data_IF_941550233581
#
_entry.id   IF_941550233581
#
_cell.length_a   1.000
_cell.length_b   1.000
_cell.length_c   1.000
_cell.angle_alpha   90.00
_cell.angle_beta   90.00
_cell.angle_gamma   90.00
#
_symmetry.space_group_name_H-M   'P 1'
#
loop_
_entity.id
_entity.type
_entity.pdbx_description
1 polymer ?
#
# COMPACT_ATOMS: atom_id res chain seq x y z
N UNK A 1 -11.90 -30.69 1.02
CA UNK A 1 -12.46 -29.59 1.88
C UNK A 1 -12.54 -29.16 2.88
N UNK A 2 -11.60 -29.50 3.43
CA UNK A 2 -10.80 -28.64 5.13
C UNK A 2 -10.16 -27.61 4.80
N UNK A 3 -9.32 -27.18 3.57
CA UNK A 3 -8.64 -26.21 3.10
C UNK A 3 -9.71 -25.03 2.39
N UNK A 4 -10.64 -25.42 1.98
CA UNK A 4 -11.61 -24.32 1.63
C UNK A 4 -12.65 -23.91 2.42
N UNK A 5 -12.96 -24.34 3.60
CA UNK A 5 -13.32 -24.14 4.89
C UNK A 5 -12.38 -23.39 6.16
N UNK A 6 -11.03 -23.69 5.64
CA UNK A 6 -9.47 -22.68 6.53
C UNK A 6 -10.14 -21.53 5.89
N UNK A 7 -9.72 -21.56 4.48
CA UNK A 7 -9.81 -20.12 3.38
C UNK A 7 -11.24 -19.01 4.16
N UNK A 8 -12.44 -19.69 3.98
CA UNK A 8 -13.51 -18.83 3.88
C UNK A 8 -13.49 -18.48 5.73
N UNK A 9 -12.90 -19.14 6.76
CA UNK A 9 -13.01 -18.47 8.44
C UNK A 9 -12.00 -17.70 8.52
N UNK A 10 -10.66 -17.90 7.51
CA UNK A 10 -9.71 -16.59 6.94
C UNK A 10 -10.25 -14.94 6.71
N UNK A 11 -11.53 -15.03 5.55
CA UNK A 11 -12.23 -14.29 4.90
C UNK A 11 -13.39 -13.65 6.16
N UNK A 12 -13.92 -14.03 7.25
CA UNK A 12 -14.47 -13.60 8.08
C UNK A 12 -14.24 -13.00 9.37
N UNK A 13 -13.05 -12.59 9.80
CA UNK A 13 -12.18 -11.73 10.67
C UNK A 13 -12.53 -10.91 10.95
N UNK A 14 -13.52 -10.64 10.37
CA UNK A 14 -13.95 -8.89 11.27
C UNK A 14 -13.20 -7.84 10.72
N UNK A 15 -12.58 -8.07 9.36
CA UNK A 15 -11.84 -7.07 8.62
C UNK A 15 -12.43 -5.67 8.24
N UNK A 16 -12.42 -4.52 8.36
CA UNK A 16 -13.17 -3.43 7.69
C UNK A 16 -11.48 -2.33 7.54
N UNK A 17 -12.01 -2.21 6.00
CA UNK A 17 -11.34 -0.86 5.58
C UNK A 17 -11.96 0.37 5.76
N UNK A 18 -11.08 1.19 6.20
CA UNK A 18 -11.81 2.45 6.12
C UNK A 18 -10.34 3.81 5.64
N UNK A 19 -11.61 4.90 5.17
CA UNK A 19 -10.39 5.84 4.76
C UNK A 19 -10.63 6.64 5.87
N UNK A 20 -9.49 7.52 6.51
CA UNK A 20 -9.02 8.07 7.85
C UNK A 20 -9.90 9.44 6.94
N UNK A 21 -10.92 9.86 7.93
CA UNK A 21 -11.74 11.22 7.57
C UNK A 21 -11.12 12.31 8.96
N UNK A 22 -10.81 11.92 10.44
CA UNK A 22 -10.73 12.71 11.57
C UNK A 22 -9.19 13.13 12.08
N UNK A 23 -9.28 13.81 12.71
CA UNK A 23 -7.64 14.42 12.92
C UNK A 23 -6.86 13.23 13.87
N UNK A 24 -7.76 12.32 14.50
CA UNK A 24 -7.21 11.44 15.31
C UNK A 24 -7.03 10.18 14.41
N UNK A 25 -7.99 9.45 13.29
CA UNK A 25 -7.18 9.01 12.13
C UNK A 25 -6.39 9.10 11.42
N UNK A 26 -5.91 10.50 11.22
CA UNK A 26 -4.87 10.81 10.38
C UNK A 26 -3.48 10.92 11.56
N UNK A 27 -3.93 10.75 13.14
CA UNK A 27 -2.95 11.07 14.06
C UNK A 27 -2.62 9.48 14.02
N UNK A 28 -2.96 8.35 13.63
CA UNK A 28 -3.13 6.87 13.51
C UNK A 28 -2.55 6.20 12.55
N UNK A 29 -2.69 7.37 11.52
CA UNK A 29 -2.53 7.40 9.67
C UNK A 29 -1.09 7.73 10.50
N UNK A 30 -0.08 8.42 10.61
CA UNK A 30 0.90 8.71 10.50
C UNK A 30 1.82 8.08 11.76
N UNK A 31 1.32 7.77 12.69
CA UNK A 31 1.54 6.46 13.29
C UNK A 31 1.97 5.02 13.10
N UNK A 32 1.09 4.64 12.25
CA UNK A 32 1.00 3.11 11.26
C UNK A 32 2.28 3.38 10.47
N UNK A 33 2.88 4.77 9.72
CA UNK A 33 3.05 5.12 8.87
C UNK A 33 4.59 5.13 9.44
N UNK A 34 5.21 5.52 10.47
CA UNK A 34 6.25 5.64 11.33
C UNK A 34 6.77 3.69 11.46
N UNK A 35 5.59 3.39 11.92
CA UNK A 35 6.16 1.65 12.31
C UNK A 35 6.80 0.98 10.86
N UNK A 36 5.77 1.32 9.79
CA UNK A 36 6.48 0.71 8.50
C UNK A 36 7.18 1.27 8.46
N UNK A 37 8.33 2.52 8.37
CA UNK A 37 9.27 3.03 8.07
C UNK A 37 10.65 2.20 8.95
N UNK A 38 10.29 2.48 10.12
CA UNK A 38 10.47 1.69 11.29
C UNK A 38 11.09 -0.38 10.77
N UNK A 39 9.88 -0.35 10.41
CA UNK A 39 10.03 -2.12 9.80
C UNK A 39 11.16 -2.23 8.75
N UNK A 40 11.86 -1.40 8.14
CA UNK A 40 12.40 -1.29 6.87
C UNK A 40 13.86 -1.04 6.88
N UNK A 41 14.16 -0.81 8.18
CA UNK A 41 15.10 -0.36 8.60
C UNK A 41 15.93 0.27 7.78
N UNK A 42 15.83 1.11 7.27
CA UNK A 42 16.15 2.37 6.22
C UNK A 42 15.51 3.73 6.42
N UNK A 43 16.15 4.84 6.16
CA UNK A 43 15.75 6.13 6.32
C UNK A 43 15.21 6.46 5.02
N UNK A 44 13.89 7.18 4.89
CA UNK A 44 12.73 7.67 3.86
C UNK A 44 12.95 8.91 3.49
N UNK A 45 13.93 9.42 4.22
CA UNK A 45 14.04 10.96 4.43
C UNK A 45 14.60 11.46 2.76
N UNK A 46 14.91 10.56 1.85
CA UNK A 46 14.90 10.93 0.23
C UNK A 46 13.46 10.82 -0.09
N UNK A 47 12.30 10.26 0.37
CA UNK A 47 11.33 10.88 -0.01
C UNK A 47 10.42 11.71 0.25
N UNK A 48 10.74 12.25 1.11
CA UNK A 48 9.99 13.45 1.70
C UNK A 48 9.39 12.68 2.97
N UNK A 49 9.35 12.23 3.52
CA UNK A 49 8.48 10.82 4.94
C UNK A 49 8.59 11.98 5.83
N UNK A 50 8.93 13.09 6.44
CA UNK A 50 8.62 13.58 7.41
C UNK A 50 7.58 14.97 6.69
N UNK A 51 7.67 15.54 5.56
CA UNK A 51 6.84 16.09 5.32
C UNK A 51 5.25 15.58 5.07
N UNK A 52 5.42 14.60 4.29
CA UNK A 52 4.32 13.92 4.11
C UNK A 52 3.43 12.93 5.49
N UNK A 53 4.38 12.97 6.16
CA UNK A 53 3.34 12.52 8.20
C UNK A 53 2.70 13.82 7.98
N UNK A 54 3.60 15.16 8.18
CA UNK A 54 2.68 16.56 8.25
C UNK A 54 2.10 17.17 8.05
N UNK A 55 1.55 16.83 6.48
CA UNK A 55 0.39 16.81 5.71
C UNK A 55 -0.68 16.11 5.42
N UNK A 56 -0.59 15.04 6.33
CA UNK A 56 -1.71 14.07 5.71
C UNK A 56 -2.87 14.98 6.02
N UNK A 57 -3.67 14.20 4.20
CA UNK A 57 -3.75 13.45 3.44
C UNK A 57 -2.91 13.58 2.41
N UNK A 58 -2.56 14.47 2.22
CA UNK A 58 -1.65 15.62 1.05
C UNK A 58 -1.89 14.71 -0.36
N UNK A 59 -0.89 14.18 -0.91
CA UNK A 59 -1.61 13.87 -2.29
C UNK A 59 -2.09 12.24 -2.49
N UNK A 60 -2.21 11.37 -0.65
CA UNK A 60 -3.41 10.45 -1.01
C UNK A 60 -4.94 11.13 -1.02
N UNK A 61 -4.85 12.25 -0.90
CA UNK A 61 -6.70 12.75 -0.81
C UNK A 61 -6.95 12.53 -2.12
N UNK A 62 -8.63 12.53 -2.23
CA UNK A 62 -9.34 12.17 -3.43
C UNK A 62 -9.35 13.44 -3.91
N UNK A 63 -9.56 13.71 -5.29
CA UNK A 63 -10.06 12.40 -5.95
C UNK A 63 -8.72 11.36 -6.54
N UNK A 64 -8.33 11.99 -6.43
CA UNK A 64 -7.06 10.88 -7.67
C UNK A 64 -6.10 10.46 -6.77
N UNK A 65 -6.19 10.40 -5.02
CA UNK A 65 -5.34 9.43 -4.10
C UNK A 65 -6.04 8.68 -3.66
N UNK A 66 -5.71 8.05 -2.62
CA UNK A 66 -6.54 7.02 -1.73
C UNK A 66 -5.78 6.59 -0.78
N UNK A 67 -6.14 6.72 0.21
CA UNK A 67 -5.79 6.29 1.90
C UNK A 67 -6.45 5.42 2.74
N UNK A 68 -6.06 4.05 3.14
CA UNK A 68 -7.00 2.92 3.37
C UNK A 68 -6.36 2.55 4.84
N UNK A 69 -7.13 2.48 5.67
CA UNK A 69 -6.50 1.72 7.29
C UNK A 69 -7.32 0.52 7.05
N UNK A 70 -6.53 -0.53 7.65
CA UNK A 70 -7.50 -1.67 8.09
C UNK A 70 -7.28 -2.10 9.43
N UNK A 71 -9.24 -2.18 9.88
CA UNK A 71 -9.37 -2.83 10.71
C UNK A 71 -9.34 -4.28 11.21
N UNK A 72 -9.18 -5.05 12.44
CA UNK A 72 -9.34 -6.13 12.59
C UNK A 72 -10.04 -6.17 14.06
N UNK A 73 -11.08 -6.30 14.15
CA UNK A 73 -11.90 -6.58 15.48
C UNK A 73 -11.97 -5.20 16.18
N UNK A 74 -11.94 -4.11 15.30
CA UNK A 74 -11.91 -2.76 15.56
C UNK A 74 -10.47 -2.56 15.96
N UNK A 75 -9.38 -3.17 16.03
CA UNK A 75 -7.75 -2.64 15.92
C UNK A 75 -7.21 -2.67 14.90
N UNK A 76 -6.74 -1.34 14.91
CA UNK A 76 -5.66 -0.57 13.72
C UNK A 76 -4.96 -1.88 13.04
N UNK A 77 -5.10 -2.33 12.17
CA UNK A 77 -3.99 -3.89 12.05
C UNK A 77 -2.70 -3.65 10.39
N UNK A 78 -2.98 -2.38 9.54
CA UNK A 78 -2.69 -2.43 8.51
C UNK A 78 -2.91 -0.77 7.52
N UNK A 79 -2.41 -0.35 6.57
CA UNK A 79 -2.60 0.44 5.79
C UNK A 79 -1.86 0.18 4.89
N UNK A 80 -2.53 1.38 3.64
CA UNK A 80 -2.00 1.59 2.33
C UNK A 80 -2.91 2.48 1.66
N UNK A 81 -1.67 3.29 0.87
CA UNK A 81 -2.40 4.28 0.34
C UNK A 81 -1.62 4.36 -1.48
N UNK A 82 -2.20 5.33 -1.81
CA UNK A 82 -1.91 5.65 -3.67
C UNK A 82 -1.95 7.26 -4.09
N UNK A 83 -1.00 7.17 -4.54
CA UNK A 83 -0.93 9.12 -4.89
C UNK A 83 -0.87 9.32 -6.99
N UNK A 84 -0.98 10.21 -7.02
CA UNK A 84 -0.86 10.58 -8.67
C UNK A 84 0.38 10.63 -9.14
N UNK A 85 1.27 9.75 -10.10
CA UNK A 85 2.15 10.20 -10.87
C UNK A 85 2.39 10.71 -11.77
N UNK A 86 3.12 11.86 -11.77
CA UNK A 86 2.67 12.59 -13.28
C UNK A 86 3.96 12.36 -14.18
N UNK A 87 4.74 11.85 -13.35
CA UNK A 87 6.15 11.59 -14.38
C UNK A 87 6.80 10.69 -15.21
N UNK A 88 5.34 9.52 -15.20
CA UNK A 88 5.16 8.18 -15.96
C UNK A 88 5.19 8.79 -17.61
N UNK A 89 5.50 7.83 -18.32
CA UNK A 89 5.60 7.89 -19.43
C UNK A 89 4.22 7.86 -20.43
N UNK A 90 3.18 7.56 -19.97
CA UNK A 90 1.96 7.09 -19.87
C UNK A 90 1.13 8.41 -19.70
N UNK A 91 1.44 9.35 -18.73
CA UNK A 91 0.59 10.53 -18.26
C UNK A 91 -0.61 10.18 -17.18
N UNK A 92 -0.78 8.81 -16.98
CA UNK A 92 -2.12 8.70 -16.16
C UNK A 92 -1.64 7.49 -15.40
N UNK A 93 -0.58 7.61 -14.44
CA UNK A 93 -0.21 6.94 -13.46
C UNK A 93 -0.42 6.88 -12.29
N UNK A 94 -0.75 6.25 -11.58
CA UNK A 94 -0.90 6.12 -9.56
C UNK A 94 0.45 5.22 -9.48
N UNK A 95 0.53 5.72 -8.32
CA UNK A 95 1.82 4.49 -7.08
C UNK A 95 0.89 4.30 -6.25
N UNK A 96 1.36 3.54 -5.79
CA UNK A 96 0.88 2.54 -4.42
C UNK A 96 2.21 2.86 -3.59
N UNK A 97 1.65 2.68 -2.40
CA UNK A 97 2.88 3.57 -1.19
C UNK A 97 2.41 2.77 0.22
N UNK A 98 3.25 2.53 1.02
CA UNK A 98 3.31 2.56 2.55
C UNK A 98 1.67 1.47 2.70
N UNK A 99 1.95 0.16 2.04
CA UNK A 99 1.44 -0.93 2.09
C UNK A 99 2.20 -1.73 3.37
N UNK A 100 1.36 -2.06 4.50
CA UNK A 100 1.84 -2.20 5.44
C UNK A 100 0.83 -3.08 6.67
N UNK A 101 1.63 -4.03 6.72
CA UNK A 101 0.04 -5.11 8.19
C UNK A 101 0.94 -5.23 9.20
N UNK A 102 0.33 -4.95 10.39
CA UNK A 102 1.75 -5.22 11.71
C UNK A 102 1.87 -6.68 11.74
N UNK A 103 2.94 -7.25 12.71
CA UNK A 103 3.37 -8.15 12.64
C UNK A 103 2.07 -8.73 13.36
N UNK A 104 1.40 -8.52 14.53
CA UNK A 104 0.30 -9.42 14.99
C UNK A 104 -0.98 -9.65 14.40
N UNK A 105 -1.11 -9.15 13.02
CA UNK A 105 -2.30 -9.57 12.48
C UNK A 105 -1.78 -9.96 10.98
N UNK A 106 -0.64 -10.20 10.83
CA UNK A 106 0.15 -11.07 9.36
C UNK A 106 -0.26 -12.60 9.45
N UNK A 107 -0.45 -13.05 7.99
CA UNK A 107 -1.53 -14.37 7.54
C UNK A 107 -2.96 -14.53 7.94
N UNK A 108 -3.84 -13.11 8.07
CA UNK A 108 -5.36 -13.04 7.51
C UNK A 108 -5.08 -12.59 6.47
N UNK A 109 -4.41 -12.42 5.50
CA UNK A 109 -4.79 -11.97 4.31
C UNK A 109 -5.22 -10.15 3.89
N UNK A 110 -4.81 -9.84 5.02
CA UNK A 110 -5.15 -8.12 4.93
C UNK A 110 -3.60 -7.51 3.83
N UNK A 111 -2.55 -7.98 3.44
CA UNK A 111 -1.88 -7.35 2.52
C UNK A 111 -2.84 -7.35 1.17
N UNK A 112 -3.19 -8.44 0.86
CA UNK A 112 -3.91 -8.89 -0.46
C UNK A 112 -5.05 -7.68 -0.43
N UNK A 113 -5.70 -7.99 0.71
CA UNK A 113 -7.21 -7.19 0.78
C UNK A 113 -6.80 -5.79 0.36
N UNK A 114 -5.48 -5.38 1.51
CA UNK A 114 -5.45 -3.28 1.31
C UNK A 114 -4.56 -3.83 0.00
N UNK A 115 -3.49 -4.06 -0.60
CA UNK A 115 -3.52 -4.26 -2.45
C UNK A 115 -4.89 -4.34 -3.16
N UNK A 116 -5.79 -4.97 -3.28
CA UNK A 116 -6.40 -5.13 -3.73
C UNK A 116 -7.41 -4.12 -4.43
N UNK A 117 -7.92 -3.48 -2.85
CA UNK A 117 -9.01 -2.42 -2.44
C UNK A 117 -8.36 -1.06 -3.28
N UNK A 118 -7.06 -1.06 -3.01
CA UNK A 118 -5.90 0.02 -4.02
C UNK A 118 -5.75 0.18 -5.49
N UNK A 119 -5.96 -1.45 -5.85
CA UNK A 119 -5.77 -1.54 -7.49
C UNK A 119 -7.15 -1.56 -7.95
N UNK A 120 -7.90 -1.53 -7.38
CA UNK A 120 -9.58 -1.42 -7.78
C UNK A 120 -10.28 -0.26 -7.78
N UNK A 121 -9.62 0.88 -6.58
CA UNK A 121 -9.74 2.14 -6.50
C UNK A 121 -8.84 2.92 -7.89
N UNK A 122 -7.78 2.28 -8.27
CA UNK A 122 -6.85 3.06 -8.80
C UNK A 122 -7.95 2.93 -10.65
N UNK A 123 -8.50 1.61 -10.24
CA UNK A 123 -9.06 1.31 -12.12
C UNK A 123 -10.49 2.18 -11.89
N UNK A 124 -11.03 2.23 -10.48
CA UNK A 124 -12.48 3.38 -10.67
C UNK A 124 -12.22 4.58 -11.18
N UNK A 125 -10.97 5.06 -10.62
CA UNK A 125 -10.29 6.67 -10.68
C UNK A 125 -10.06 6.97 -12.59
N UNK A 126 -10.12 5.66 -12.79
CA UNK A 126 -9.35 5.83 -14.58
C UNK A 126 -8.05 5.96 -14.39
N UNK A 127 -7.61 5.36 -13.52
CA UNK A 127 -5.94 4.82 -13.88
C UNK A 127 -5.58 4.11 -15.03
N UNK A 128 -4.62 3.82 -15.88
CA UNK A 128 -4.18 3.06 -16.64
C UNK A 128 -3.11 2.17 -15.99
N UNK A 129 -2.49 2.60 -15.10
CA UNK A 129 -1.64 1.95 -14.86
C UNK A 129 -1.24 2.37 -13.24
N UNK A 130 -0.61 1.02 -12.91
CA UNK A 130 0.01 1.29 -11.26
C UNK A 130 1.21 0.94 -11.33
N UNK A 131 2.42 2.20 -10.38
CA UNK A 131 4.01 1.60 -10.19
C UNK A 131 4.00 1.40 -8.62
N UNK A 132 4.69 0.99 -7.92
CA UNK A 132 4.87 0.61 -6.95
C UNK A 132 7.11 0.44 -7.04
N UNK A 133 7.24 0.37 -5.84
CA UNK A 133 9.26 0.31 -5.81
C UNK A 133 8.62 -0.71 -4.16
N UNK A 134 10.02 -1.55 -4.13
CA UNK A 134 9.64 -2.51 -3.18
C UNK A 134 11.13 -3.23 -2.93
N UNK A 135 11.70 -4.01 -1.79
CA UNK A 135 12.76 -4.28 -1.46
C UNK A 135 12.85 -5.90 -1.54
N UNK A 136 14.27 -5.99 -2.03
CA UNK A 136 14.85 -7.79 -1.99
C UNK A 136 14.21 -8.61 -0.94
N UNK A 137 14.10 -7.99 0.56
CA UNK A 137 13.60 -9.02 1.88
C UNK A 137 12.37 -8.55 2.00
N UNK A 138 11.38 -7.79 0.85
CA UNK A 138 10.02 -8.31 1.18
C UNK A 138 9.90 -9.06 0.50
N UNK A 139 9.96 -10.60 0.57
CA UNK A 139 9.88 -11.48 -0.39
C UNK A 139 8.15 -11.80 -0.58
N UNK A 140 7.13 -11.54 0.84
CA UNK A 140 5.94 -12.16 0.68
C UNK A 140 4.93 -11.31 -0.07
N UNK A 141 5.54 -9.67 0.04
CA UNK A 141 5.08 -8.49 -0.93
C UNK A 141 5.41 -8.60 -2.27
N UNK A 142 6.41 -9.22 -2.55
CA UNK A 142 6.24 -8.88 -4.06
C UNK A 142 5.74 -10.44 -4.80
N UNK A 143 5.66 -11.43 -4.11
CA UNK A 143 5.00 -12.50 -4.16
C UNK A 143 3.26 -12.06 -4.36
N UNK A 144 2.98 -11.30 -3.84
CA UNK A 144 1.56 -10.93 -3.48
C UNK A 144 1.45 -9.88 -4.59
N UNK A 145 2.22 -9.19 -5.18
CA UNK A 145 2.43 -8.11 -6.67
C UNK A 145 2.42 -9.11 -7.69
N UNK A 146 3.20 -9.98 -7.74
CA UNK A 146 3.30 -10.91 -9.18
C UNK A 146 2.01 -11.74 -9.01
N UNK A 147 1.18 -11.88 -7.79
CA UNK A 147 -0.46 -12.66 -8.13
C UNK A 147 -1.09 -11.26 -8.68
N UNK A 148 -1.09 -10.19 -8.66
CA UNK A 148 -2.21 -9.06 -9.22
C UNK A 148 -1.69 -8.97 -10.64
N UNK A 149 -0.48 -9.21 -10.99
CA UNK A 149 -0.25 -8.97 -12.27
C UNK A 149 1.02 -7.55 -12.52
N UNK A 150 1.91 -7.42 -11.60
CA UNK A 150 2.77 -6.52 -11.11
C UNK A 150 4.03 -7.48 -12.06
N UNK A 151 4.81 -6.58 -12.82
CA UNK A 151 5.96 -7.08 -13.79
C UNK A 151 7.45 -6.18 -13.24
N UNK A 152 8.10 -6.39 -13.25
CA UNK A 152 9.53 -5.91 -12.99
C UNK A 152 10.00 -4.58 -13.82
N UNK A 153 10.10 -3.53 -13.85
CA UNK A 153 10.42 -2.39 -14.92
C UNK A 153 11.66 -1.72 -14.43
N UNK A 154 12.38 -0.90 -15.24
CA UNK A 154 13.44 0.18 -14.94
C UNK A 154 13.22 1.01 -14.36
N UNK A 155 13.91 1.34 -13.23
CA UNK A 155 13.51 2.20 -11.88
C UNK A 155 13.20 3.51 -12.72
N UNK A 156 11.73 4.39 -12.28
CA UNK A 156 11.22 5.31 -12.30
C UNK A 156 11.65 6.19 -11.74
N UNK A 157 12.35 6.31 -10.47
CA UNK A 157 12.55 7.48 -10.19
C UNK A 157 14.19 7.05 -9.51
N UNK A 158 15.14 7.83 -8.76
CA UNK A 158 16.04 7.10 -7.62
C UNK A 158 16.09 7.28 -6.34
N UNK A 159 16.24 5.99 -5.69
CA UNK A 159 16.13 5.31 -4.89
C UNK A 159 17.68 4.56 -4.11
N UNK A 160 18.31 5.51 -3.06
CA UNK A 160 19.54 4.91 -2.82
C UNK A 160 19.60 3.78 -1.83
N UNK A 161 18.37 3.22 -1.95
CA UNK A 161 18.48 1.75 -1.37
C UNK A 161 19.14 0.78 -1.96
N UNK A 162 19.86 -0.17 -1.27
CA UNK A 162 20.43 -1.27 -2.29
C UNK A 162 19.12 -2.33 -2.34
N UNK A 163 19.07 -2.92 -3.51
CA UNK A 163 17.64 -3.80 -3.45
C UNK A 163 16.72 -3.13 -3.73
N UNK A 164 16.52 -2.39 -4.01
CA UNK A 164 15.39 -2.01 -4.69
C UNK A 164 15.05 -2.64 -5.71
N UNK A 165 13.50 -2.77 -5.92
CA UNK A 165 13.06 -3.36 -7.21
C UNK A 165 11.50 -2.14 -7.53
N UNK A 166 11.15 -1.80 -8.98
CA UNK A 166 10.60 -1.19 -9.46
C UNK A 166 9.39 -1.96 -10.39
N UNK A 167 7.90 -2.01 -9.86
CA UNK A 167 6.80 -2.92 -10.29
C UNK A 167 6.06 -2.32 -11.04
N UNK A 168 5.22 -2.44 -12.50
CA UNK A 168 4.61 -1.20 -13.09
C UNK A 168 2.94 -2.91 -13.07
N UNK A 169 1.62 -2.32 -12.82
CA UNK A 169 0.61 -3.15 -13.53
C UNK A 169 -0.02 -2.19 -14.42
N UNK A 170 -0.95 -3.17 -14.95
CA UNK A 170 -1.39 -2.35 -16.10
C UNK A 170 -3.26 -2.34 -15.68
N UNK A 171 -3.81 -1.47 -15.56
CA UNK A 171 -5.16 -1.25 -14.99
C UNK A 171 -6.45 -1.61 -15.87
N UNK A 172 -6.74 -2.52 -16.27
CA UNK A 172 -7.84 -3.12 -17.26
C UNK A 172 -9.46 -3.49 -16.34
#
# INVERSE_FOLDING_TARGET
MARAAARRRKADAGVELRRPATAGEFASTAEIFREYAASLDVDLCFQDFDRELASLPGEYAPPRGHLLLAFVRGELAGCGAMRPFADAEDGNACEMKRLYVRPGFRGLGLGRILAKALFDEAHRIGYSTMLLDTLDDMEAARELYATLGFVEIPPYYYNPIPGAHYLKAELK
#
